data_IF_532812242052
#
_entry.id   IF_532812242052
#
_cell.length_a   1.000
_cell.length_b   1.000
_cell.length_c   1.000
_cell.angle_alpha   90.00
_cell.angle_beta   90.00
_cell.angle_gamma   90.00
#
_symmetry.space_group_name_H-M   'P 1'
#
loop_
_entity.id
_entity.type
_entity.pdbx_description
1 polymer ?
#
# COMPACT_ATOMS: atom_id res chain seq x y z
N UNK A 1 9.99 -51.70 20.89
CA UNK A 1 10.17 -51.00 21.96
C UNK A 1 10.27 -49.38 21.32
N UNK A 2 9.35 -49.43 20.65
CA UNK A 2 9.10 -48.39 19.27
C UNK A 2 7.82 -47.24 19.43
N UNK A 3 7.38 -47.85 19.92
CA UNK A 3 6.11 -46.97 19.91
C UNK A 3 6.05 -45.52 20.99
N UNK A 4 6.83 -45.96 22.40
CA UNK A 4 7.08 -45.05 23.42
C UNK A 4 7.58 -44.01 22.45
N UNK A 5 9.52 -44.39 21.94
CA UNK A 5 10.28 -43.26 21.36
C UNK A 5 9.21 -42.01 20.22
N UNK A 6 8.55 -42.88 19.42
CA UNK A 6 7.83 -42.65 18.77
C UNK A 6 6.39 -41.26 19.31
N UNK A 7 6.63 -40.89 20.59
CA UNK A 7 5.02 -40.05 21.51
C UNK A 7 5.81 -39.24 22.02
N UNK A 8 7.24 -40.10 22.73
CA UNK A 8 8.29 -38.30 23.51
C UNK A 8 8.83 -37.87 22.82
N UNK A 9 9.29 -38.10 21.34
CA UNK A 9 9.89 -37.17 20.05
C UNK A 9 9.26 -35.78 20.39
N UNK A 10 7.78 -35.73 19.67
CA UNK A 10 7.23 -35.30 19.42
C UNK A 10 6.91 -33.95 20.42
N UNK A 11 6.53 -34.26 21.58
CA UNK A 11 6.36 -34.15 23.01
C UNK A 11 7.14 -33.28 23.32
N UNK A 12 8.54 -34.07 23.10
CA UNK A 12 9.48 -33.44 23.94
C UNK A 12 10.05 -31.99 22.55
N UNK A 13 9.94 -32.07 21.65
CA UNK A 13 10.05 -31.06 20.42
C UNK A 13 9.36 -29.74 20.64
N UNK A 14 8.00 -30.65 21.42
CA UNK A 14 6.95 -29.41 21.39
C UNK A 14 7.08 -28.56 22.70
N UNK A 15 7.53 -29.42 24.19
CA UNK A 15 8.16 -28.69 25.02
C UNK A 15 9.42 -27.65 24.75
N UNK A 16 10.33 -28.12 23.81
CA UNK A 16 11.28 -27.02 23.47
C UNK A 16 11.01 -25.84 23.15
N UNK A 17 10.02 -26.39 21.90
CA UNK A 17 9.48 -25.24 20.92
C UNK A 17 8.75 -24.05 22.16
N UNK A 18 7.74 -24.42 22.92
CA UNK A 18 6.84 -23.77 23.82
C UNK A 18 7.95 -22.92 24.51
N UNK A 19 9.40 -23.54 25.50
CA UNK A 19 10.16 -22.70 26.34
C UNK A 19 11.14 -22.00 25.58
N UNK A 20 11.31 -22.15 24.18
CA UNK A 20 12.39 -20.85 23.34
C UNK A 20 11.15 -19.87 23.05
N UNK A 21 9.98 -20.53 22.88
CA UNK A 21 9.01 -19.16 21.91
C UNK A 21 7.98 -19.34 22.63
N UNK A 22 8.18 -18.45 23.67
CA UNK A 22 6.32 -18.44 24.63
C UNK A 22 5.35 -17.90 24.06
N UNK A 23 5.79 -16.90 22.97
CA UNK A 23 4.84 -15.79 22.32
C UNK A 23 3.63 -16.36 21.34
N UNK A 24 3.83 -17.68 20.79
CA UNK A 24 3.38 -18.74 19.72
C UNK A 24 2.08 -18.76 20.33
N UNK A 25 0.72 -18.37 19.52
CA UNK A 25 -0.42 -18.63 19.57
C UNK A 25 -0.65 -19.66 19.02
N UNK A 26 -1.69 -20.56 19.78
CA UNK A 26 -2.39 -21.83 18.55
C UNK A 26 -3.22 -21.61 17.63
N UNK A 27 -3.55 -20.52 17.26
CA UNK A 27 -3.73 -19.90 15.80
C UNK A 27 -2.92 -19.33 14.89
N UNK A 28 -1.31 -19.11 15.20
CA UNK A 28 0.06 -19.13 13.97
C UNK A 28 -0.23 -20.84 13.60
N UNK A 29 0.39 -21.44 14.91
CA UNK A 29 0.47 -23.29 14.46
C UNK A 29 -0.39 -23.82 13.89
N UNK A 30 -2.41 -23.26 13.95
CA UNK A 30 -2.74 -23.80 12.64
C UNK A 30 -3.28 -23.05 11.31
N UNK A 31 -3.06 -21.71 11.19
CA UNK A 31 -2.01 -21.20 10.09
C UNK A 31 -0.81 -21.91 9.63
N UNK A 32 0.24 -22.55 10.02
CA UNK A 32 1.18 -23.47 9.80
C UNK A 32 0.89 -24.50 9.09
N UNK A 33 -0.20 -25.53 9.40
CA UNK A 33 -0.69 -26.96 9.47
C UNK A 33 -2.04 -26.59 8.10
N UNK A 34 -2.77 -25.33 8.14
CA UNK A 34 -3.52 -24.97 6.84
C UNK A 34 -3.26 -24.78 5.41
N UNK A 35 -1.53 -24.57 5.19
CA UNK A 35 -0.44 -24.41 3.99
C UNK A 35 -0.76 -24.96 2.80
N UNK A 36 -2.26 -26.32 3.17
CA UNK A 36 -2.25 -27.00 1.93
C UNK A 36 -3.24 -27.12 1.71
N UNK A 37 -4.28 -25.45 0.81
CA UNK A 37 -4.63 -25.77 -0.54
C UNK A 37 -5.23 -24.30 -0.27
N UNK A 38 -5.25 -23.70 -1.73
CA UNK A 38 -5.33 -22.36 -1.93
C UNK A 38 -4.32 -21.36 -1.87
N UNK A 39 -3.61 -20.67 -2.86
CA UNK A 39 -3.12 -19.83 -2.87
C UNK A 39 -3.82 -18.68 -3.09
N UNK A 40 -4.40 -18.03 -2.25
CA UNK A 40 -5.22 -16.60 -1.83
C UNK A 40 -3.90 -15.70 -1.36
N UNK A 41 -4.05 -14.77 -2.54
CA UNK A 41 -3.08 -13.46 -1.63
C UNK A 41 -3.33 -13.74 -0.38
N UNK A 42 -1.94 -13.22 0.44
CA UNK A 42 -1.96 -13.27 1.58
C UNK A 42 -3.32 -11.86 2.22
N UNK A 43 -4.28 -12.70 3.05
CA UNK A 43 -5.32 -12.27 3.44
C UNK A 43 -5.68 -10.84 3.92
N UNK A 44 -4.10 -9.95 4.99
CA UNK A 44 -4.32 -8.84 4.56
C UNK A 44 -4.79 -7.92 3.47
N UNK A 45 -3.86 -8.44 2.51
CA UNK A 45 -3.76 -7.95 0.91
C UNK A 45 -4.58 -7.89 0.14
N UNK A 46 -5.63 -8.78 0.24
CA UNK A 46 -6.98 -9.45 -0.44
C UNK A 46 -7.70 -8.06 -0.87
N UNK A 47 -8.72 -8.56 -1.75
CA UNK A 47 -9.87 -7.29 -2.47
C UNK A 47 -10.43 -7.34 -1.42
N UNK A 48 -11.13 -8.16 -0.69
CA UNK A 48 -12.55 -8.50 0.16
C UNK A 48 -11.62 -6.99 1.61
N UNK A 49 -10.55 -7.55 2.00
CA UNK A 49 -10.50 -7.34 3.04
C UNK A 49 -10.20 -5.20 2.45
N UNK A 50 -9.35 -5.34 1.47
CA UNK A 50 -9.08 -3.41 0.90
C UNK A 50 -10.30 -2.94 0.99
N UNK A 51 -11.52 -3.49 0.11
CA UNK A 51 -12.86 -3.05 -0.21
C UNK A 51 -13.23 -2.81 1.16
N UNK A 52 -13.41 -3.55 2.30
CA UNK A 52 -14.56 -3.48 3.48
C UNK A 52 -13.60 -2.32 4.31
N UNK A 53 -12.06 -2.28 4.29
CA UNK A 53 -11.26 -1.31 5.13
C UNK A 53 -11.38 0.14 4.28
N UNK A 54 -11.78 0.54 2.95
CA UNK A 54 -12.66 1.72 2.30
C UNK A 54 -13.79 2.13 2.93
N UNK A 55 -14.58 0.92 2.49
CA UNK A 55 -16.20 1.04 3.31
C UNK A 55 -16.50 1.67 4.40
N UNK A 56 -15.52 1.21 5.60
CA UNK A 56 -15.72 1.61 6.89
C UNK A 56 -14.35 2.32 7.06
N UNK A 57 -13.89 3.09 6.27
CA UNK A 57 -12.97 4.46 6.70
C UNK A 57 -13.64 5.49 7.79
N UNK A 58 -14.49 5.91 7.62
CA UNK A 58 -15.45 6.94 7.87
C UNK A 58 -15.71 6.36 9.14
N UNK A 59 -16.44 5.62 9.17
CA UNK A 59 -16.95 5.08 10.82
C UNK A 59 -16.06 4.89 11.66
N UNK A 60 -14.56 4.06 11.60
CA UNK A 60 -13.33 3.95 12.00
C UNK A 60 -12.69 5.17 12.55
N UNK A 61 -12.90 6.11 11.12
CA UNK A 61 -12.00 7.20 11.91
C UNK A 61 -12.78 8.29 12.94
N UNK A 62 -14.28 8.04 12.75
CA UNK A 62 -15.14 8.51 13.78
C UNK A 62 -14.75 7.81 14.98
N UNK A 63 -14.56 6.61 15.04
CA UNK A 63 -14.64 5.66 16.24
C UNK A 63 -13.19 6.48 17.53
N UNK A 64 -12.09 6.59 16.50
CA UNK A 64 -10.94 7.21 16.90
C UNK A 64 -10.91 8.52 17.06
N UNK A 65 -11.43 9.26 16.80
CA UNK A 65 -12.33 10.53 16.78
C UNK A 65 -12.87 10.65 18.76
N UNK A 66 -13.88 9.88 18.29
CA UNK A 66 -14.71 9.51 19.61
C UNK A 66 -13.82 9.19 20.70
N UNK A 67 -13.40 8.21 20.80
CA UNK A 67 -12.11 7.97 21.45
C UNK A 67 -11.44 8.66 22.23
N UNK A 68 -10.97 9.93 21.58
CA UNK A 68 -10.35 11.42 21.57
C UNK A 68 -11.05 12.38 22.32
N UNK A 69 -12.45 12.26 21.56
CA UNK A 69 -13.12 13.08 22.38
C UNK A 69 -12.99 12.70 24.18
N UNK A 70 -13.34 11.45 24.01
CA UNK A 70 -14.17 10.53 25.24
C UNK A 70 -12.71 10.85 26.66
N UNK A 71 -11.57 10.80 26.14
CA UNK A 71 -10.19 10.81 26.70
C UNK A 71 -10.34 12.46 27.19
N UNK A 72 -10.31 13.08 26.16
CA UNK A 72 -10.44 14.43 26.42
C UNK A 72 -11.24 14.98 27.79
N UNK A 73 -12.41 14.25 28.07
CA UNK A 73 -13.66 14.41 28.70
C UNK A 73 -13.41 14.21 30.44
N UNK A 74 -12.51 13.04 29.75
CA UNK A 74 -12.11 12.24 31.37
C UNK A 74 -11.19 13.42 32.23
N UNK A 75 -10.48 14.14 31.22
CA UNK A 75 -9.40 14.94 31.82
C UNK A 75 -10.44 16.11 33.16
N UNK A 76 -9.11 16.45 33.85
CA UNK A 76 -9.52 17.21 34.83
C UNK A 76 -9.87 18.63 34.35
N UNK A 77 -10.62 19.95 35.24
CA UNK A 77 -10.86 20.49 34.73
C UNK A 77 -9.72 21.45 34.63
N UNK A 78 -8.91 21.66 35.35
CA UNK A 78 -7.54 22.08 34.88
C UNK A 78 -6.54 22.35 33.82
N UNK A 79 -6.48 20.92 33.46
CA UNK A 79 -5.99 20.85 32.13
C UNK A 79 -6.81 20.78 31.16
N UNK A 80 -8.62 20.65 31.00
CA UNK A 80 -9.34 20.99 30.27
C UNK A 80 -9.28 22.88 29.81
N UNK A 81 -9.50 23.43 30.88
CA UNK A 81 -8.69 25.10 30.45
C UNK A 81 -7.86 25.40 30.06
N UNK A 82 -6.76 24.62 30.06
CA UNK A 82 -5.41 24.57 28.91
C UNK A 82 -5.55 24.19 27.94
N UNK A 83 -6.24 22.91 27.66
CA UNK A 83 -6.76 22.46 26.38
C UNK A 83 -7.91 23.22 25.35
N UNK A 84 -8.23 23.79 26.16
CA UNK A 84 -9.63 24.97 25.45
C UNK A 84 -8.42 25.89 24.82
N UNK A 85 -7.90 26.43 25.69
CA UNK A 85 -6.88 28.01 25.34
C UNK A 85 -6.15 27.57 24.35
N UNK A 86 -5.82 26.23 23.98
CA UNK A 86 -4.83 26.40 23.04
C UNK A 86 -5.75 25.29 21.96
N UNK A 87 -6.81 25.38 21.56
CA UNK A 87 -7.64 24.87 20.78
C UNK A 87 -7.58 23.33 20.39
N UNK A 88 -7.56 22.39 21.56
CA UNK A 88 -7.93 21.23 21.17
C UNK A 88 -9.33 21.20 20.79
N UNK A 89 -10.24 21.47 21.49
CA UNK A 89 -11.53 20.91 21.03
C UNK A 89 -12.14 21.24 19.05
N UNK A 90 -11.65 22.75 19.01
CA UNK A 90 -11.24 23.14 17.67
C UNK A 90 -10.82 22.07 16.67
N UNK A 91 -9.51 21.49 17.49
CA UNK A 91 -8.57 20.67 16.60
C UNK A 91 -9.27 19.21 16.05
N UNK A 92 -9.61 18.59 17.31
CA UNK A 92 -10.96 17.83 17.15
C UNK A 92 -12.27 17.58 16.19
N UNK A 93 -12.84 19.05 16.24
CA UNK A 93 -14.20 19.17 15.31
C UNK A 93 -13.18 19.92 13.32
N UNK A 94 -12.51 20.24 13.06
CA UNK A 94 -11.70 20.43 12.43
C UNK A 94 -11.24 18.41 11.63
N UNK A 95 -10.85 17.85 12.69
CA UNK A 95 -10.39 16.27 11.97
C UNK A 95 -11.76 15.81 11.99
N UNK A 96 -12.62 15.85 12.61
CA UNK A 96 -14.10 15.62 11.89
C UNK A 96 -13.99 15.98 10.61
N UNK A 97 -14.26 17.31 10.10
CA UNK A 97 -14.61 17.33 8.98
C UNK A 97 -13.45 16.80 8.03
N UNK A 98 -12.17 17.17 8.54
CA UNK A 98 -11.42 17.00 7.41
C UNK A 98 -11.38 15.05 6.79
N UNK A 99 -11.77 14.13 8.34
CA UNK A 99 -12.12 12.94 7.73
C UNK A 99 -13.49 12.97 7.08
N UNK A 100 -14.53 13.38 7.17
CA UNK A 100 -15.92 13.38 6.12
C UNK A 100 -15.43 13.75 4.28
N UNK A 101 -14.48 14.73 4.56
CA UNK A 101 -13.79 14.83 2.81
C UNK A 101 -13.13 14.22 2.29
N UNK A 102 -12.51 12.95 3.38
CA UNK A 102 -11.24 11.76 2.83
C UNK A 102 -12.55 10.80 2.24
N UNK A 103 -13.52 10.84 3.43
CA UNK A 103 -14.97 9.72 3.28
C UNK A 103 -15.27 9.67 1.92
N UNK A 104 -15.26 10.69 0.92
CA UNK A 104 -15.75 10.69 -0.39
C UNK A 104 -15.05 9.86 -1.05
N UNK A 105 -13.68 10.66 -0.91
CA UNK A 105 -12.78 9.25 -1.77
C UNK A 105 -12.67 8.02 -1.05
N UNK A 106 -12.76 7.72 -0.47
CA UNK A 106 -12.73 5.84 -0.01
C UNK A 106 -14.40 5.59 0.10
N UNK A 107 -15.13 6.31 0.02
CA UNK A 107 -16.60 5.27 -0.10
C UNK A 107 -16.75 5.27 -1.76
N UNK A 108 -16.25 6.46 -2.57
CA UNK A 108 -16.23 6.30 -4.29
C UNK A 108 -15.07 5.09 -4.59
N UNK A 109 -14.07 5.13 -3.97
CA UNK A 109 -12.97 3.59 -4.10
C UNK A 109 -13.39 2.45 -4.22
N UNK A 110 -14.48 2.30 -2.60
CA UNK A 110 -15.29 1.35 -2.66
C UNK A 110 -16.40 0.76 -3.41
N UNK A 111 -16.98 1.82 -3.70
CA UNK A 111 -18.40 2.09 -4.83
C UNK A 111 -18.02 1.17 -5.97
N UNK A 112 -16.73 1.77 -6.38
CA UNK A 112 -15.96 1.09 -8.30
C UNK A 112 -15.62 -0.70 -7.47
N UNK A 113 -15.13 -0.51 -6.45
CA UNK A 113 -15.12 -2.29 -6.14
C UNK A 113 -15.67 -3.01 -6.50
N UNK A 114 -17.00 -2.50 -5.23
CA UNK A 114 -18.33 -2.97 -5.75
C UNK A 114 -18.84 -3.65 -6.73
N UNK A 115 -19.21 -2.61 -8.33
CA UNK A 115 -19.44 -2.82 -8.88
C UNK A 115 -17.89 -3.49 -10.10
N UNK A 116 -16.85 -3.39 -9.51
CA UNK A 116 -16.44 -4.35 -10.31
C UNK A 116 -15.79 -5.57 -10.05
N UNK A 117 -16.35 -6.06 -8.83
CA UNK A 117 -16.02 -6.89 -8.19
C UNK A 117 -17.50 -7.48 -7.50
N UNK A 118 -18.53 -8.27 -8.30
CA UNK A 118 -19.76 -8.31 -7.69
C UNK A 118 -19.93 -8.84 -6.61
N UNK A 119 -19.16 -9.82 -5.97
CA UNK A 119 -18.82 -10.25 -5.28
C UNK A 119 -18.74 -10.46 -3.57
N UNK A 120 -18.09 -9.33 -3.61
CA UNK A 120 -17.70 -8.61 -2.43
C UNK A 120 -18.64 -8.21 -1.25
N UNK A 121 -19.71 -8.16 -1.54
CA UNK A 121 -20.77 -8.04 -0.15
C UNK A 121 -21.70 -9.22 0.47
N UNK A 122 -21.16 -9.89 -0.59
CA UNK A 122 -22.01 -11.20 -0.06
C UNK A 122 -20.80 -12.09 1.21
N UNK A 123 -19.67 -11.95 0.95
CA UNK A 123 -18.86 -12.35 2.32
C UNK A 123 -18.84 -12.02 3.59
N UNK A 124 -18.87 -12.67 4.71
CA UNK A 124 -18.78 -12.34 6.00
C UNK A 124 -17.39 -11.42 6.52
N UNK A 125 -17.52 -10.09 6.54
CA UNK A 125 -17.13 -9.44 6.96
C UNK A 125 -15.97 -9.67 7.56
N UNK A 126 -14.69 -9.59 7.47
CA UNK A 126 -13.48 -10.33 7.74
C UNK A 126 -13.12 -9.47 9.36
N UNK A 127 -12.70 -10.05 10.78
CA UNK A 127 -12.39 -9.37 11.24
C UNK A 127 -11.40 -8.60 11.09
N UNK A 128 -11.61 -7.01 10.56
CA UNK A 128 -10.54 -6.06 10.34
C UNK A 128 -9.43 -5.63 11.43
N UNK A 129 -8.59 -6.32 10.93
CA UNK A 129 -7.16 -6.02 11.72
C UNK A 129 -7.02 -4.41 11.91
N UNK A 130 -6.32 -4.52 13.08
CA UNK A 130 -6.07 -3.47 13.98
C UNK A 130 -5.38 -2.32 12.82
N UNK A 131 -4.49 -2.93 11.66
CA UNK A 131 -3.69 -2.08 10.87
C UNK A 131 -4.46 -1.62 9.22
N UNK A 132 -5.75 -2.37 9.12
CA UNK A 132 -6.26 -1.75 7.98
C UNK A 132 -6.66 -0.48 7.73
N UNK A 133 -7.10 0.25 8.77
CA UNK A 133 -7.38 1.61 8.35
C UNK A 133 -5.88 2.71 8.26
N UNK A 134 -4.95 1.92 8.61
CA UNK A 134 -3.23 2.33 8.37
C UNK A 134 -3.01 2.26 6.93
N UNK A 135 -3.56 1.07 6.02
CA UNK A 135 -3.18 0.56 4.99
C UNK A 135 -4.26 1.21 4.05
N UNK A 136 -5.04 1.38 4.29
CA UNK A 136 -5.90 3.02 3.50
C UNK A 136 -4.85 4.22 3.91
N UNK A 137 -5.01 4.59 4.86
CA UNK A 137 -4.41 6.18 4.82
C UNK A 137 -3.14 6.23 4.17
N UNK A 138 -2.28 4.67 4.20
CA UNK A 138 -1.07 4.88 3.42
C UNK A 138 -1.39 4.85 1.82
N UNK A 139 -2.11 4.49 1.33
CA UNK A 139 -3.05 4.63 -0.11
C UNK A 139 -3.20 6.16 -0.06
N UNK A 140 -4.18 6.51 0.85
CA UNK A 140 -4.43 8.36 0.99
C UNK A 140 -3.10 8.81 0.85
N UNK A 141 -1.82 8.68 1.33
CA UNK A 141 -0.41 9.82 0.96
C UNK A 141 -0.18 9.11 -0.12
N UNK A 142 -0.21 8.07 -0.88
CA UNK A 142 0.09 7.61 -2.38
C UNK A 142 0.08 8.30 -3.62
N UNK A 143 -1.73 9.27 -3.35
CA UNK A 143 -2.43 9.77 -4.27
C UNK A 143 -1.55 11.25 -4.03
N UNK A 144 -1.02 11.96 -2.77
CA UNK A 144 -0.06 12.76 -2.74
C UNK A 144 1.39 13.07 -3.66
N UNK A 145 2.06 11.71 -3.25
CA UNK A 145 3.36 11.44 -4.10
C UNK A 145 3.18 11.37 -5.44
N UNK A 146 2.04 10.46 -5.78
CA UNK A 146 1.93 9.77 -7.17
C UNK A 146 0.69 10.83 -8.30
N UNK A 147 0.22 11.54 -7.67
CA UNK A 147 -0.97 12.21 -8.13
C UNK A 147 -1.37 13.06 -7.74
N UNK A 148 -0.43 14.38 -7.04
CA UNK A 148 -0.91 15.65 -6.75
C UNK A 148 0.16 16.28 -7.10
N UNK A 149 0.07 17.68 -7.17
CA UNK A 149 1.49 19.23 -7.31
C UNK A 149 1.76 19.11 -6.61
N UNK A 150 1.78 18.66 -5.41
CA UNK A 150 2.69 18.85 -3.69
C UNK A 150 3.68 17.61 -4.01
N UNK A 151 3.53 16.67 -5.22
CA UNK A 151 4.57 15.54 -5.10
C UNK A 151 5.14 15.87 -6.14
N UNK A 152 5.23 16.39 -6.94
CA UNK A 152 6.18 16.77 -8.14
C UNK A 152 7.56 17.10 -7.83
N UNK A 153 8.12 17.69 -7.51
CA UNK A 153 9.27 17.76 -6.87
C UNK A 153 10.06 16.53 -6.46
N UNK A 154 9.61 15.51 -5.85
CA UNK A 154 9.53 14.08 -4.85
C UNK A 154 9.73 13.18 -6.41
N UNK A 155 8.74 13.45 -7.11
CA UNK A 155 8.65 12.73 -8.46
C UNK A 155 9.88 12.76 -9.33
N UNK A 156 10.14 14.42 -9.74
CA UNK A 156 10.89 14.64 -10.47
C UNK A 156 12.02 14.55 -10.00
N UNK A 157 12.81 14.26 -8.74
CA UNK A 157 13.74 13.64 -8.80
C UNK A 157 14.04 12.31 -8.68
N UNK A 158 13.32 11.25 -8.43
CA UNK A 158 13.02 9.96 -8.46
C UNK A 158 12.72 9.36 -9.58
N UNK A 159 11.73 9.94 -10.70
CA UNK A 159 11.31 9.33 -11.33
C UNK A 159 11.72 9.56 -13.06
N UNK A 160 12.19 10.96 -13.14
CA UNK A 160 13.06 11.64 -14.27
C UNK A 160 14.43 10.95 -14.59
N UNK A 161 15.14 10.55 -13.54
CA UNK A 161 16.69 10.02 -14.43
C UNK A 161 16.08 8.47 -14.57
N UNK A 162 14.92 8.18 -14.07
CA UNK A 162 14.14 6.49 -14.88
C UNK A 162 14.09 7.03 -15.79
N UNK A 163 13.23 7.82 -16.31
CA UNK A 163 12.63 8.40 -17.80
C UNK A 163 13.67 8.58 -18.94
N UNK A 164 14.85 9.35 -17.93
CA UNK A 164 15.82 9.88 -19.40
C UNK A 164 16.22 8.07 -19.36
N UNK A 165 16.59 7.46 -18.63
CA UNK A 165 17.57 6.21 -19.32
C UNK A 165 16.48 5.56 -20.33
N UNK A 166 15.29 5.37 -20.25
CA UNK A 166 14.26 4.88 -21.14
C UNK A 166 14.38 5.61 -22.20
N UNK A 167 14.52 6.89 -22.29
CA UNK A 167 14.73 7.60 -23.44
C UNK A 167 15.71 7.12 -24.80
N UNK A 168 16.69 6.92 -23.94
CA UNK A 168 17.82 6.29 -24.65
C UNK A 168 17.57 5.04 -25.48
N UNK A 169 16.37 4.54 -25.75
CA UNK A 169 15.68 3.36 -26.91
C UNK A 169 15.00 4.58 -27.60
N UNK A 170 15.19 4.21 -28.79
CA UNK A 170 14.76 4.80 -30.00
C UNK A 170 13.49 4.76 -29.91
N UNK A 171 12.59 6.17 -29.94
CA UNK A 171 10.92 6.08 -30.07
C UNK A 171 9.97 4.89 -30.74
N UNK A 172 10.81 4.60 -32.35
CA UNK A 172 10.19 3.25 -32.80
C UNK A 172 10.25 2.29 -32.51
N UNK A 173 11.01 2.01 -31.72
CA UNK A 173 11.89 0.63 -30.86
C UNK A 173 10.67 0.48 -29.90
N UNK A 174 10.26 1.54 -28.97
CA UNK A 174 9.58 1.53 -27.77
C UNK A 174 8.66 0.82 -27.73
N UNK A 175 7.83 0.24 -29.01
CA UNK A 175 6.34 -0.12 -28.70
C UNK A 175 6.06 -1.86 -28.85
N UNK A 176 7.90 -2.68 -29.16
CA UNK A 176 7.95 -3.82 -29.21
C UNK A 176 8.82 -4.39 -27.58
N UNK A 177 9.06 -3.13 -27.05
CA UNK A 177 9.08 -3.40 -25.72
C UNK A 177 8.35 -3.19 -24.68
N UNK A 178 8.48 -4.63 -23.50
CA UNK A 178 7.49 -4.93 -22.63
C UNK A 178 8.14 -4.41 -21.08
N UNK A 179 8.00 -3.36 -20.69
CA UNK A 179 8.51 -3.33 -19.44
C UNK A 179 7.75 -3.46 -17.88
N UNK A 180 8.08 -4.25 -16.98
CA UNK A 180 6.97 -4.41 -15.60
C UNK A 180 7.54 -3.30 -14.51
N UNK A 181 6.70 -2.87 -14.27
CA UNK A 181 6.87 -2.07 -12.67
C UNK A 181 6.48 -2.89 -11.68
N UNK A 182 7.21 -3.79 -10.85
CA UNK A 182 6.86 -4.58 -9.95
C UNK A 182 6.70 -3.56 -8.16
N UNK A 183 5.54 -3.37 -8.01
CA UNK A 183 5.46 -2.49 -6.54
C UNK A 183 4.96 -1.59 -7.06
N UNK A 184 4.13 -1.27 -8.23
CA UNK A 184 3.90 0.10 -8.70
C UNK A 184 3.18 1.31 -7.76
N UNK A 185 2.47 0.70 -6.73
CA UNK A 185 1.96 1.75 -6.20
C UNK A 185 0.56 2.17 -6.56
N UNK A 186 0.20 3.13 -6.90
CA UNK A 186 -0.22 4.12 -7.35
C UNK A 186 -0.63 4.34 -9.17
N UNK A 187 0.72 3.72 -9.35
CA UNK A 187 0.92 3.07 -10.75
C UNK A 187 1.25 4.30 -11.80
N UNK A 188 1.89 5.40 -11.10
CA UNK A 188 2.62 6.74 -11.83
C UNK A 188 3.42 6.73 -12.20
N UNK A 189 4.94 5.56 -12.21
CA UNK A 189 5.50 5.81 -12.81
C UNK A 189 5.55 4.78 -14.02
N UNK A 190 4.48 3.77 -14.14
CA UNK A 190 4.05 2.88 -14.88
C UNK A 190 3.51 3.39 -16.03
N UNK A 191 2.35 4.40 -15.68
CA UNK A 191 2.18 5.45 -16.56
C UNK A 191 3.07 6.02 -17.30
N UNK A 192 3.63 7.36 -16.81
CA UNK A 192 4.95 7.82 -17.33
C UNK A 192 5.88 7.21 -18.13
N UNK A 193 5.89 5.72 -18.02
CA UNK A 193 6.79 4.78 -18.89
C UNK A 193 5.62 4.33 -20.14
N UNK A 194 4.72 4.10 -19.76
CA UNK A 194 3.67 3.85 -21.11
C UNK A 194 3.51 5.81 -21.93
N UNK A 195 3.12 6.58 -21.36
CA UNK A 195 3.23 7.74 -22.09
C UNK A 195 4.45 7.91 -22.84
N UNK A 196 6.17 6.82 -22.74
CA UNK A 196 7.16 7.06 -23.55
C UNK A 196 6.96 6.18 -24.70
N UNK A 197 5.94 5.76 -24.87
CA UNK A 197 5.31 4.15 -26.04
C UNK A 197 5.79 3.02 -25.91
N UNK A 198 6.12 2.54 -24.91
CA UNK A 198 6.26 1.48 -23.84
C UNK A 198 5.07 0.05 -23.55
N UNK A 199 5.62 -0.96 -23.80
CA UNK A 199 4.48 -1.85 -23.33
C UNK A 199 4.57 -2.19 -21.94
N UNK A 200 3.67 -1.29 -21.30
CA UNK A 200 4.17 -1.56 -19.63
C UNK A 200 3.05 -2.13 -18.73
N UNK A 201 3.37 -2.74 -18.31
CA UNK A 201 2.70 -3.72 -16.65
C UNK A 201 2.99 -2.84 -15.62
N UNK A 202 2.41 -2.37 -14.73
CA UNK A 202 1.91 -2.15 -13.23
C UNK A 202 1.74 -3.21 -12.73
N UNK A 203 2.54 -4.39 -11.55
CA UNK A 203 2.67 -4.66 -11.06
C UNK A 203 2.23 -4.51 -9.45
N UNK A 204 1.34 -4.68 -8.55
CA UNK A 204 1.28 -4.39 -7.19
C UNK A 204 0.06 -5.68 -6.72
N UNK A 205 0.91 -5.87 -5.68
CA UNK A 205 0.20 -6.75 -4.77
C UNK A 205 -0.84 -6.55 -3.69
N UNK A 206 -1.07 -5.11 -3.64
CA UNK A 206 -1.69 -4.27 -2.38
C UNK A 206 -2.76 -4.14 -3.06
N UNK A 207 -4.22 -4.74 -3.13
CA UNK A 207 -5.34 -4.19 -3.65
C UNK A 207 -6.12 -2.91 -2.70
N UNK A 208 -4.87 -2.36 -1.65
CA UNK A 208 -5.34 -1.48 -1.12
C UNK A 208 -5.05 0.02 -2.14
N UNK A 209 -3.51 -0.50 -2.85
CA UNK A 209 -2.86 0.46 -4.11
C UNK A 209 -3.88 -0.24 -5.36
N UNK A 210 -4.22 -0.58 -5.77
CA UNK A 210 -4.84 -1.51 -6.97
C UNK A 210 -6.17 -0.64 -7.33
N UNK A 211 -7.33 -0.98 -5.99
CA UNK A 211 -8.37 -0.35 -5.42
C UNK A 211 -8.28 1.62 -6.13
N UNK A 212 -7.54 1.97 -4.99
CA UNK A 212 -7.04 3.79 -5.66
C UNK A 212 -6.56 4.09 -7.04
N UNK A 213 -5.78 2.66 -7.29
CA UNK A 213 -5.75 3.36 -8.76
C UNK A 213 -6.62 3.11 -10.39
N UNK A 214 -7.42 2.03 -9.75
CA UNK A 214 -8.41 1.29 -10.35
C UNK A 214 -9.19 3.11 -10.23
N UNK A 215 -9.78 3.61 -9.19
CA UNK A 215 -10.24 4.86 -9.23
C UNK A 215 -9.79 6.19 -9.57
N UNK A 216 -8.54 6.24 -10.06
CA UNK A 216 -7.79 7.35 -10.70
C UNK A 216 -8.26 6.77 -12.61
N UNK A 217 -7.88 5.36 -12.89
CA UNK A 217 -8.13 5.30 -14.17
C UNK A 217 -9.33 5.57 -14.53
N UNK A 218 -10.47 4.69 -13.63
CA UNK A 218 -12.03 5.10 -14.42
C UNK A 218 -12.79 6.39 -14.68
N UNK A 219 -13.17 6.33 -15.79
CA UNK A 219 -13.77 7.48 -16.45
C UNK A 219 -14.80 8.18 -15.81
N UNK A 220 -15.49 7.33 -15.13
CA UNK A 220 -16.65 7.58 -14.25
C UNK A 220 -16.51 8.27 -12.78
N UNK A 221 -15.15 8.01 -12.31
CA UNK A 221 -14.36 8.95 -10.85
C UNK A 221 -13.86 9.73 -11.38
N UNK A 222 -13.11 10.00 -12.17
CA UNK A 222 -11.92 10.90 -12.24
C UNK A 222 -11.74 11.41 -14.04
N UNK A 223 -12.37 12.57 -14.17
CA UNK A 223 -13.41 12.85 -15.74
C UNK A 223 -12.06 14.08 -15.96
N UNK A 224 -11.90 15.04 -15.04
CA UNK A 224 -10.54 15.98 -15.25
C UNK A 224 -9.50 16.46 -14.04
N UNK A 225 -8.35 16.84 -14.23
CA UNK A 225 -7.58 17.05 -13.24
C UNK A 225 -8.09 18.02 -11.94
N UNK A 226 -7.32 17.43 -11.02
CA UNK A 226 -7.70 18.41 -9.73
C UNK A 226 -9.02 18.28 -9.23
N UNK A 227 -9.64 17.32 -9.70
CA UNK A 227 -10.92 17.07 -9.11
C UNK A 227 -11.25 16.36 -7.66
N UNK A 228 -10.65 15.65 -7.54
CA UNK A 228 -10.73 15.37 -6.19
C UNK A 228 -9.59 15.78 -4.52
N UNK A 229 -10.43 16.04 -4.14
CA UNK A 229 -9.76 16.58 -2.57
C UNK A 229 -9.50 15.81 -1.49
N UNK A 230 -8.71 16.03 -0.88
CA UNK A 230 -7.98 14.83 -0.06
C UNK A 230 -7.38 15.86 1.43
N UNK A 231 -6.77 15.52 2.61
CA UNK A 231 -6.08 15.59 4.07
C UNK A 231 -5.50 14.52 4.22
N UNK A 232 -4.86 14.14 3.74
CA UNK A 232 -3.79 13.28 3.69
C UNK A 232 -3.16 13.02 5.16
N UNK A 233 -2.65 14.46 5.48
CA UNK A 233 -2.22 14.33 7.08
C UNK A 233 -3.25 14.19 8.21
N UNK A 234 -4.23 14.61 8.01
CA UNK A 234 -4.83 15.03 9.62
C UNK A 234 -4.83 14.19 10.54
N UNK A 235 -4.33 12.37 10.17
CA UNK A 235 -4.57 12.07 11.38
C UNK A 235 -3.08 11.88 12.06
N UNK A 236 -2.28 12.64 11.28
CA UNK A 236 -0.62 12.41 12.24
C UNK A 236 -0.25 13.39 12.77
N UNK A 237 -0.73 13.52 14.19
CA UNK A 237 -1.08 14.49 15.41
C UNK A 237 0.50 14.98 15.90
N UNK A 238 1.71 13.83 15.34
CA UNK A 238 3.37 14.16 15.64
C UNK A 238 3.89 15.25 14.68
N UNK A 239 4.98 15.55 15.41
CA UNK A 239 5.76 16.48 14.38
C UNK A 239 4.74 17.76 13.71
N UNK A 240 4.07 18.01 13.85
CA UNK A 240 3.31 19.20 12.64
C UNK A 240 3.82 20.46 13.63
N UNK A 241 4.25 21.25 12.65
CA UNK A 241 4.58 22.62 13.08
C UNK A 241 3.55 23.53 13.43
N UNK A 242 2.04 23.18 12.54
CA UNK A 242 0.71 23.98 12.81
C UNK A 242 -0.59 23.10 12.55
N UNK A 243 -1.36 23.43 13.20
CA UNK A 243 -2.92 22.61 12.79
C UNK A 243 -3.18 22.98 10.90
N UNK A 244 -2.75 23.80 10.70
CA UNK A 244 -2.93 24.29 9.18
C UNK A 244 -1.72 23.31 8.60
N UNK A 245 -0.84 23.28 8.55
CA UNK A 245 -0.18 22.03 8.41
C UNK A 245 -0.51 20.63 8.29
N UNK A 246 -1.56 20.37 9.52
CA UNK A 246 -1.60 19.19 9.80
C UNK A 246 -3.02 18.65 9.03
N UNK A 247 -3.71 19.70 8.78
CA UNK A 247 -5.04 19.39 8.14
C UNK A 247 -4.76 20.43 6.57
N UNK A 248 -3.85 20.36 6.04
CA UNK A 248 -3.93 20.89 4.75
C UNK A 248 -4.61 20.21 3.62
N UNK A 249 -5.05 20.44 2.91
CA UNK A 249 -5.90 20.30 1.60
C UNK A 249 -4.99 19.99 0.49
N UNK A 250 -5.03 18.85 -0.29
CA UNK A 250 -4.38 18.77 -1.39
C UNK A 250 -5.22 18.19 -2.48
N UNK A 251 -5.42 18.54 -4.01
CA UNK A 251 -5.57 18.54 -5.29
C UNK A 251 -5.23 17.49 -6.04
N UNK A 252 -6.41 16.23 -6.58
CA UNK A 252 -5.55 15.11 -7.41
C UNK A 252 -6.78 14.98 -8.36
N UNK A 253 -6.36 14.31 -9.46
CA UNK A 253 -4.81 13.79 -9.65
C UNK A 253 -4.25 15.22 -10.78
N UNK A 254 -2.95 15.47 -10.72
CA UNK A 254 -2.53 16.75 -11.59
C UNK A 254 -2.71 16.01 -12.90
N UNK A 255 -2.79 14.90 -13.69
CA UNK A 255 -2.76 14.49 -14.67
C UNK A 255 -3.72 13.17 -14.85
N UNK A 256 -4.70 13.26 -15.67
CA UNK A 256 -5.68 12.42 -15.64
C UNK A 256 -5.31 10.78 -15.95
N UNK A 257 -4.68 10.19 -15.31
CA UNK A 257 -4.25 8.84 -16.25
C UNK A 257 -5.84 7.65 -17.14
N UNK A 258 -5.48 6.76 -17.94
CA UNK A 258 -5.93 5.83 -18.79
C UNK A 258 -5.67 5.05 -19.21
N UNK A 259 -6.21 3.71 -19.26
CA UNK A 259 -5.63 2.72 -19.64
C UNK A 259 -5.70 2.81 -21.20
N UNK A 260 -4.68 2.41 -21.92
CA UNK A 260 -4.52 2.70 -23.34
C UNK A 260 -4.01 1.20 -23.56
N UNK A 261 -3.23 0.90 -24.88
CA UNK A 261 -2.98 -0.26 -25.17
C UNK A 261 -1.85 -0.30 -24.49
N UNK A 262 -0.83 0.46 -24.10
CA UNK A 262 0.42 0.21 -23.58
C UNK A 262 0.53 0.30 -22.03
N UNK A 263 -0.58 0.40 -21.26
CA UNK A 263 -0.52 0.50 -19.86
C UNK A 263 -1.58 -0.98 -19.82
N UNK A 264 -1.09 -1.61 -18.70
CA UNK A 264 -1.51 -3.03 -18.29
C UNK A 264 -1.68 -3.36 -16.99
N UNK A 265 -2.37 -3.67 -16.20
CA UNK A 265 -2.70 -4.18 -14.63
C UNK A 265 -2.29 -5.88 -14.39
N UNK A 266 -1.17 -5.90 -13.78
CA UNK A 266 -1.03 -7.35 -13.33
C UNK A 266 -1.23 -7.37 -11.41
N UNK A 267 -2.52 -7.76 -10.46
CA UNK A 267 -2.79 -7.44 -9.69
C UNK A 267 -2.42 -8.71 -8.89
N UNK A 268 -1.24 -8.89 -7.76
CA UNK A 268 -1.18 -9.51 -7.21
C UNK A 268 0.53 -9.99 -6.88
N UNK A 269 1.20 -11.12 -6.57
CA UNK A 269 2.70 -11.32 -6.52
C UNK A 269 3.54 -11.55 -7.50
N UNK A 270 4.56 -10.30 -7.80
CA UNK A 270 5.46 -10.38 -8.70
C UNK A 270 5.87 -11.89 -8.88
N UNK A 271 6.56 -12.66 -7.89
CA UNK A 271 6.79 -13.81 -8.24
C UNK A 271 6.17 -14.47 -9.27
N UNK A 272 5.04 -14.52 -8.68
CA UNK A 272 3.68 -15.39 -9.69
C UNK A 272 3.89 -14.68 -10.80
N UNK A 273 4.33 -13.59 -11.29
CA UNK A 273 4.31 -13.10 -12.63
C UNK A 273 5.21 -14.31 -13.69
N UNK A 274 4.54 -15.18 -15.11
CA UNK A 274 4.99 -15.54 -15.96
C UNK A 274 5.68 -15.08 -17.17
N UNK A 275 5.07 -13.50 -16.76
CA UNK A 275 5.43 -13.12 -18.23
C UNK A 275 6.90 -12.60 -18.80
N UNK A 276 7.10 -12.71 -20.08
CA UNK A 276 8.07 -12.03 -20.47
C UNK A 276 8.40 -10.82 -20.59
N UNK A 277 9.60 -10.22 -20.21
CA UNK A 277 9.85 -8.17 -20.14
C UNK A 277 11.29 -8.05 -20.66
N UNK A 278 11.33 -7.15 -21.10
CA UNK A 278 12.95 -6.79 -21.83
C UNK A 278 13.46 -5.58 -20.96
N UNK A 279 12.52 -5.20 -19.92
CA UNK A 279 12.91 -4.12 -18.83
C UNK A 279 12.17 -4.33 -17.46
N UNK A 280 12.90 -4.31 -16.71
CA UNK A 280 12.49 -4.63 -15.38
C UNK A 280 12.77 -3.24 -14.30
N UNK A 281 11.65 -2.29 -14.13
CA UNK A 281 12.25 -0.77 -13.35
C UNK A 281 11.77 -1.32 -12.11
N UNK A 282 12.10 -0.70 -11.00
CA UNK A 282 11.92 -0.83 -9.24
C UNK A 282 12.38 0.42 -9.47
N UNK A 283 10.90 0.80 -8.21
CA UNK A 283 11.56 2.13 -7.24
C UNK A 283 10.66 1.72 -6.37
N UNK A 284 11.45 1.64 -4.81
CA UNK A 284 11.31 1.65 -3.73
C UNK A 284 10.62 0.20 -3.13
N UNK A 285 10.97 -0.79 -4.52
CA UNK A 285 10.70 -2.21 -4.16
C UNK A 285 10.89 -3.10 -3.55
N UNK A 286 12.29 -3.26 -3.91
CA UNK A 286 13.26 -3.99 -3.54
C UNK A 286 13.89 -4.19 -1.86
N UNK A 287 13.52 -3.22 -1.13
CA UNK A 287 12.94 -3.22 0.29
C UNK A 287 12.07 -3.78 0.80
N UNK A 288 10.92 -4.48 -0.13
CA UNK A 288 9.53 -4.94 0.59
C UNK A 288 9.76 -6.21 0.38
N UNK A 289 11.04 -7.03 -0.59
CA UNK A 289 10.88 -8.91 -0.58
C UNK A 289 11.71 -9.20 0.87
N UNK A 290 10.44 -9.82 1.00
CA UNK A 290 11.53 -10.97 2.30
C UNK A 290 12.61 -11.50 2.12
N UNK A 291 12.97 -11.93 1.13
CA UNK A 291 14.37 -12.41 0.57
C UNK A 291 14.95 -11.62 -0.48
N UNK A 292 16.04 -10.72 -0.75
CA UNK A 292 16.10 -9.69 -1.89
C UNK A 292 16.71 -10.68 -2.77
N UNK A 293 17.83 -12.12 -2.16
CA UNK A 293 18.22 -12.78 -3.67
C UNK A 293 16.98 -14.13 -4.21
N UNK A 294 15.78 -14.24 -3.44
CA UNK A 294 14.77 -14.73 -4.36
C UNK A 294 14.44 -13.65 -5.47
N UNK A 295 14.64 -12.04 -5.45
CA UNK A 295 14.09 -11.34 -6.41
C UNK A 295 15.11 -11.61 -7.89
N UNK A 296 16.67 -11.79 -6.78
CA UNK A 296 17.62 -11.83 -7.83
C UNK A 296 17.86 -13.24 -8.51
N UNK A 297 17.16 -14.74 -8.15
CA UNK A 297 17.46 -15.40 -8.50
C UNK A 297 17.64 -16.03 -10.32
N UNK A 298 18.50 -16.38 -10.63
CA UNK A 298 19.27 -16.73 -12.23
C UNK A 298 18.10 -17.39 -12.56
N UNK A 299 17.17 -18.31 -12.43
CA UNK A 299 16.14 -19.25 -13.17
C UNK A 299 15.44 -18.30 -14.12
N UNK A 300 15.17 -17.32 -14.19
CA UNK A 300 14.34 -16.17 -15.42
C UNK A 300 15.62 -15.33 -15.98
N UNK A 301 15.73 -14.94 -16.93
CA UNK A 301 16.70 -14.11 -17.89
C UNK A 301 16.49 -12.55 -17.43
N UNK A 302 16.97 -12.30 -16.15
CA UNK A 302 16.59 -11.16 -15.93
C UNK A 302 18.03 -10.47 -16.45
N UNK A 303 17.83 -9.32 -17.62
CA UNK A 303 18.75 -9.04 -17.82
C UNK A 303 18.58 -7.53 -16.95
N UNK A 304 19.72 -7.99 -16.08
CA UNK A 304 20.39 -6.93 -14.85
C UNK A 304 21.43 -6.12 -15.67
N UNK A 305 21.22 -5.31 -16.30
CA UNK A 305 22.35 -4.56 -17.49
C UNK A 305 23.00 -3.69 -16.35
N UNK A 306 24.08 -4.34 -16.08
CA UNK A 306 24.80 -3.72 -14.69
C UNK A 306 25.36 -2.33 -15.02
N UNK A 307 25.16 -1.94 -16.21
CA UNK A 307 25.79 -0.68 -17.05
C UNK A 307 24.65 0.76 -16.99
N UNK A 308 23.73 0.25 -16.56
CA UNK A 308 22.39 1.85 -16.18
C UNK A 308 21.15 1.30 -15.38
N UNK A 309 22.04 0.62 -14.74
CA UNK A 309 21.13 0.42 -13.24
C UNK A 309 20.53 2.28 -12.86
N UNK A 310 19.69 2.51 -12.49
CA UNK A 310 18.92 3.94 -12.23
C UNK A 310 17.92 3.05 -11.00
N UNK A 311 19.25 2.45 -10.18
CA UNK A 311 18.46 2.12 -8.11
C UNK A 311 18.85 3.47 -7.35
N UNK A 312 17.76 4.56 -7.74
CA UNK A 312 17.90 5.83 -6.87
C UNK A 312 17.05 5.70 -5.64
N UNK A 313 17.52 5.31 -4.44
CA UNK A 313 17.48 5.63 -3.12
C UNK A 313 18.47 5.12 -1.84
N UNK A 314 18.17 5.83 -0.82
CA UNK A 314 19.04 5.54 0.75
C UNK A 314 18.51 4.11 1.06
N UNK A 315 19.42 2.74 1.88
CA UNK A 315 19.37 1.40 2.35
C UNK A 315 18.46 2.71 3.50
N UNK A 316 17.17 2.21 3.07
CA UNK A 316 16.37 2.38 4.61
C UNK A 316 16.10 1.26 5.14
N UNK A 317 15.96 0.28 5.96
CA UNK A 317 15.74 -1.00 6.26
C UNK A 317 14.57 -0.84 7.23
N UNK A 318 13.12 -1.53 6.99
CA UNK A 318 12.13 -1.53 8.06
C UNK A 318 12.42 -2.85 8.73
N UNK A 319 12.95 -1.97 10.14
CA UNK A 319 12.85 -2.77 11.27
C UNK A 319 11.48 -3.71 11.31
N UNK A 320 11.15 -5.26 10.83
CA UNK A 320 9.66 -5.67 11.40
C UNK A 320 9.42 -6.83 10.83
N UNK A 321 10.79 -7.28 10.11
CA UNK A 321 10.32 -8.88 9.77
C UNK A 321 11.91 -9.38 10.87
N UNK A 322 11.81 -10.42 11.84
CA UNK A 322 13.36 -10.80 12.17
C UNK A 322 14.23 -11.16 10.27
N UNK A 323 15.36 -10.65 9.80
CA UNK A 323 15.74 -10.91 8.78
C UNK A 323 16.65 -12.28 9.21
N UNK A 324 16.37 -13.73 8.41
CA UNK A 324 17.09 -14.42 8.37
C UNK A 324 18.38 -14.49 7.99
N UNK A 325 19.10 -13.75 7.80
CA UNK A 325 20.58 -13.34 7.35
C UNK A 325 21.17 -12.13 8.46
N UNK A 326 20.72 -12.70 9.56
CA UNK A 326 21.91 -12.07 10.77
C UNK A 326 22.85 -13.29 11.33
N UNK A 327 24.10 -13.45 10.67
CA UNK A 327 24.82 -14.09 11.22
C UNK A 327 25.85 -13.34 11.96
#
# INVERSE_FOLDING_TARGET
MDAVLACFLPLVIGYLVFRIFPSFSWAEIYSLLSSKRNAHLSRPFSVENAYHSYRRYRQLSNDQLSRMRNSYASIGRTHKRIGYDIGYPAKLNRLQETTEVNARVTDAIARLAEREFGHLNDQWLPEIDSGSISRVREALKHFVRDWSADGAEERDRIIQPILNVLRLVDADERAGKRVLVPGAGLGRLAWEISQLGFDTTANELSFFMNLAFRFLLAPETTKSPEQHVLHPFGYWFSHQRSNDALFRSIRFPDVVPRLDENLHLSEGDFLASSGQYDYIVTLFFIYTSLNILSTCQPSRRYVLYFDQVVNLVPLLWCFSSQSELES
#
